data_IF_767837984388
#
_entry.id   IF_767837984388
#
_cell.length_a   1.000
_cell.length_b   1.000
_cell.length_c   1.000
_cell.angle_alpha   90.00
_cell.angle_beta   90.00
_cell.angle_gamma   90.00
#
_symmetry.space_group_name_H-M   'P 1'
#
loop_
_entity.id
_entity.type
_entity.pdbx_description
1 polymer ?
#
# COMPACT_ATOMS: atom_id res chain seq x y z
N UNK A 1 -4.23 6.01 -17.69
CA UNK A 1 -5.17 6.87 -17.22
C UNK A 1 -4.93 7.09 -15.75
N UNK A 2 -4.53 6.66 -14.95
CA UNK A 2 -4.73 7.26 -13.61
C UNK A 2 -3.17 8.92 -13.50
N UNK A 3 -2.38 8.42 -14.50
CA UNK A 3 -1.46 9.72 -14.34
C UNK A 3 -2.39 11.00 -15.13
N UNK A 4 -2.89 11.07 -15.77
CA UNK A 4 -4.34 12.19 -16.73
C UNK A 4 -5.19 12.46 -15.41
N UNK A 5 -5.22 11.19 -15.00
CA UNK A 5 -6.34 11.85 -13.30
C UNK A 5 -5.82 12.21 -12.51
N UNK A 6 -4.50 12.09 -11.63
CA UNK A 6 -3.99 12.50 -11.15
C UNK A 6 -3.78 14.06 -11.45
N UNK A 7 -3.25 14.17 -12.56
CA UNK A 7 -2.73 16.01 -13.16
C UNK A 7 -4.04 16.74 -13.39
N UNK A 8 -5.01 16.57 -13.35
CA UNK A 8 -6.41 16.84 -13.26
C UNK A 8 -6.85 17.06 -12.33
N UNK A 9 -6.98 16.15 -11.19
CA UNK A 9 -6.56 16.52 -9.85
C UNK A 9 -6.22 17.26 -9.24
N UNK A 10 -4.48 17.37 -9.14
CA UNK A 10 -3.56 18.77 -8.98
C UNK A 10 -4.24 19.64 -9.20
N UNK A 11 -4.26 20.09 -10.52
CA UNK A 11 -4.88 20.85 -11.22
C UNK A 11 -5.90 21.42 -11.00
N UNK A 12 -6.86 21.12 -10.11
CA UNK A 12 -8.08 21.09 -9.38
C UNK A 12 -8.08 21.84 -8.29
N UNK A 13 -6.87 20.85 -7.25
CA UNK A 13 -6.53 21.45 -5.92
C UNK A 13 -6.04 22.54 -5.51
N UNK A 14 -4.68 22.59 -6.91
CA UNK A 14 -4.13 24.07 -6.73
C UNK A 14 -5.18 25.04 -7.19
N UNK A 15 -6.10 25.05 -7.96
CA UNK A 15 -6.63 26.14 -8.24
C UNK A 15 -7.68 26.98 -7.19
N UNK A 16 -8.40 25.83 -6.66
CA UNK A 16 -9.34 25.82 -5.12
C UNK A 16 -8.46 26.38 -4.70
N UNK A 17 -7.35 26.02 -4.11
CA UNK A 17 -6.18 26.51 -2.84
C UNK A 17 -6.08 28.12 -3.26
N UNK A 18 -5.43 28.23 -4.14
CA UNK A 18 -5.57 29.37 -4.41
C UNK A 18 -6.73 30.51 -4.42
N UNK A 19 -7.51 30.12 -4.66
CA UNK A 19 -9.00 31.15 -4.44
C UNK A 19 -9.09 31.25 -2.98
N UNK A 20 -8.92 29.41 -1.88
CA UNK A 20 -9.61 30.25 -0.79
C UNK A 20 -8.22 31.13 -0.34
N UNK A 21 -6.85 30.89 -0.85
CA UNK A 21 -5.95 31.74 -0.50
C UNK A 21 -6.52 33.26 -0.28
N UNK A 22 -7.15 33.56 -1.56
CA UNK A 22 -7.29 34.89 -1.86
C UNK A 22 -8.02 35.40 -1.11
N UNK A 23 -8.77 35.00 -0.57
CA UNK A 23 -10.10 35.58 0.88
C UNK A 23 -8.89 35.31 1.90
N UNK A 24 -9.31 36.68 2.64
CA UNK A 24 -8.38 37.37 4.20
C UNK A 24 -9.43 36.78 4.75
N UNK A 25 -9.88 35.35 5.35
CA UNK A 25 -10.66 34.68 5.83
C UNK A 25 -10.09 34.41 7.40
N UNK A 26 -10.09 35.02 8.77
CA UNK A 26 -9.70 35.11 9.65
C UNK A 26 -10.49 34.12 10.68
N UNK A 27 -11.82 33.41 10.39
CA UNK A 27 -12.22 32.34 10.99
C UNK A 27 -11.49 31.48 10.95
N UNK A 28 -10.57 30.50 12.16
CA UNK A 28 -10.25 29.32 11.39
C UNK A 28 -11.00 28.00 11.18
N UNK A 29 -12.16 27.86 11.69
CA UNK A 29 -13.15 26.77 11.25
C UNK A 29 -13.68 26.76 10.11
N UNK A 30 -14.07 28.37 10.08
CA UNK A 30 -14.62 28.30 8.47
C UNK A 30 -13.12 28.32 6.96
N UNK A 31 -12.20 28.18 7.45
CA UNK A 31 -10.93 28.21 6.92
C UNK A 31 -10.90 26.55 6.69
N UNK A 32 -10.97 25.95 7.85
CA UNK A 32 -10.76 24.50 7.74
C UNK A 32 -11.68 23.84 6.64
N UNK A 33 -12.99 24.13 6.73
CA UNK A 33 -14.24 23.72 6.52
C UNK A 33 -13.90 23.80 4.63
N UNK A 34 -13.55 25.10 4.63
CA UNK A 34 -13.07 25.38 2.91
C UNK A 34 -12.13 24.47 2.56
N UNK A 35 -10.94 23.87 2.83
CA UNK A 35 -10.08 23.11 2.90
C UNK A 35 -10.42 21.50 2.60
N UNK A 36 -11.32 21.16 3.29
CA UNK A 36 -12.25 20.42 3.95
C UNK A 36 -13.42 19.98 2.20
N UNK A 37 -14.20 20.92 1.58
CA UNK A 37 -14.63 21.00 0.81
C UNK A 37 -13.90 20.58 -0.23
N UNK A 38 -12.73 22.09 -0.94
CA UNK A 38 -11.89 20.87 -1.73
C UNK A 38 -11.19 20.07 -2.20
N UNK A 39 -11.23 18.68 -0.77
CA UNK A 39 -11.15 17.44 -0.99
C UNK A 39 -12.04 16.71 -1.46
N UNK A 40 -13.64 16.99 -1.26
CA UNK A 40 -14.79 16.26 -1.16
C UNK A 40 -14.92 17.07 -2.45
N UNK A 41 -14.64 17.82 -3.11
CA UNK A 41 -15.18 18.21 -4.71
C UNK A 41 -14.12 17.94 -5.33
N UNK A 42 -12.88 17.84 -4.96
CA UNK A 42 -11.88 17.04 -5.88
C UNK A 42 -12.02 15.63 -6.04
N UNK A 43 -12.48 14.69 -5.03
CA UNK A 43 -12.99 13.56 -5.15
C UNK A 43 -14.62 12.97 -5.39
N UNK A 44 -14.71 14.04 -5.45
CA UNK A 44 -16.72 13.78 -6.46
C UNK A 44 -16.16 14.28 -7.73
N UNK A 45 -15.08 13.77 -7.92
CA UNK A 45 -14.86 14.83 -9.80
C UNK A 45 -15.14 13.16 -10.44
N UNK A 46 -16.08 13.22 -11.72
CA UNK A 46 -16.71 12.04 -12.00
C UNK A 46 -15.01 11.34 -12.79
N UNK A 47 -13.97 11.73 -13.18
CA UNK A 47 -13.00 11.08 -13.74
C UNK A 47 -11.76 10.92 -12.47
N UNK A 48 -12.39 11.23 -11.38
CA UNK A 48 -11.65 10.43 -9.67
C UNK A 48 -12.22 9.50 -9.65
N UNK A 49 -13.57 9.28 -9.20
CA UNK A 49 -14.67 8.03 -9.27
C UNK A 49 -15.77 8.01 -10.12
N UNK A 50 -15.59 7.04 -10.84
CA UNK A 50 -17.31 7.17 -11.56
C UNK A 50 -18.50 7.05 -10.91
N UNK A 51 -19.54 7.64 -11.63
CA UNK A 51 -20.86 7.71 -11.09
C UNK A 51 -21.59 5.72 -10.80
N UNK A 52 -21.10 5.28 -11.97
CA UNK A 52 -21.74 4.02 -11.60
C UNK A 52 -21.41 2.72 -10.98
N UNK A 53 -20.98 3.23 -9.81
CA UNK A 53 -20.55 2.51 -8.44
C UNK A 53 -21.06 2.85 -7.07
N UNK A 54 -21.94 3.85 -7.19
CA UNK A 54 -22.68 4.46 -5.92
C UNK A 54 -21.90 4.79 -4.98
N UNK A 55 -20.42 5.17 -5.45
CA UNK A 55 -19.53 5.78 -4.73
C UNK A 55 -19.88 7.36 -3.92
N UNK A 56 -19.88 7.79 -2.96
CA UNK A 56 -19.97 8.62 -2.18
C UNK A 56 -18.84 9.39 -1.59
N UNK A 57 -18.52 10.68 -1.89
CA UNK A 57 -17.97 11.77 -0.67
C UNK A 57 -18.42 12.57 -0.08
N UNK A 58 -18.54 12.16 1.39
CA UNK A 58 -19.84 12.46 2.41
C UNK A 58 -19.04 13.14 3.73
N UNK A 59 -19.22 13.82 4.30
CA UNK A 59 -19.19 14.79 6.17
C UNK A 59 -20.43 13.53 6.94
N UNK A 60 -19.63 13.33 7.85
CA UNK A 60 -20.07 12.85 9.06
C UNK A 60 -19.89 11.59 9.64
N UNK A 61 -20.53 10.96 10.46
CA UNK A 61 -20.10 9.90 11.49
C UNK A 61 -20.04 8.35 10.94
N UNK A 62 -19.70 7.97 11.71
CA UNK A 62 -19.23 6.21 11.25
C UNK A 62 -20.33 5.36 12.33
N UNK A 63 -21.49 4.11 12.32
CA UNK A 63 -21.73 3.41 13.06
C UNK A 63 -21.19 2.12 13.03
N UNK A 64 -20.84 1.12 14.32
CA UNK A 64 -20.41 0.16 14.50
C UNK A 64 -20.77 -0.68 15.05
N UNK A 65 -21.75 -1.61 14.02
CA UNK A 65 -22.98 -2.07 14.51
C UNK A 65 -23.65 -1.44 15.36
N UNK A 66 -24.54 -1.52 16.72
CA UNK A 66 -25.11 -0.59 17.21
C UNK A 66 -25.03 0.59 17.68
N UNK A 67 -23.88 1.54 17.49
CA UNK A 67 -23.06 2.24 18.55
C UNK A 67 -22.70 3.08 17.22
N UNK A 68 -23.37 4.09 17.23
CA UNK A 68 -22.79 5.80 16.47
C UNK A 68 -21.51 6.02 17.26
N UNK A 69 -19.87 6.59 16.10
CA UNK A 69 -19.70 7.04 16.94
C UNK A 69 -19.75 8.55 17.31
N UNK A 70 -19.06 9.23 18.05
CA UNK A 70 -19.19 10.44 18.45
C UNK A 70 -18.19 11.60 17.94
N UNK A 71 -17.11 10.89 16.96
CA UNK A 71 -16.41 11.06 15.90
C UNK A 71 -16.88 12.04 15.11
N UNK A 72 -16.58 13.66 14.44
CA UNK A 72 -17.18 13.67 12.94
C UNK A 72 -15.99 13.41 12.36
N UNK A 73 -16.17 13.33 11.11
CA UNK A 73 -15.27 12.66 10.48
C UNK A 73 -15.19 14.12 8.91
N UNK A 74 -14.17 14.62 8.46
CA UNK A 74 -14.09 15.89 7.71
C UNK A 74 -14.69 15.35 6.30
N UNK A 75 -14.15 14.17 5.92
CA UNK A 75 -14.59 13.69 4.30
C UNK A 75 -14.64 12.03 4.32
N UNK A 76 -15.25 11.27 3.92
CA UNK A 76 -15.24 10.10 3.92
C UNK A 76 -15.55 9.38 2.44
N UNK A 77 -15.19 8.56 1.73
CA UNK A 77 -15.48 7.65 0.76
C UNK A 77 -16.36 6.56 1.18
N UNK A 78 -17.07 6.36 0.59
CA UNK A 78 -18.36 5.85 1.23
C UNK A 78 -19.16 5.05 0.01
N UNK A 79 -19.74 3.42 0.05
CA UNK A 79 -20.48 2.90 -0.37
C UNK A 79 -21.75 3.20 -0.45
N UNK A 80 -22.73 2.90 -1.56
CA UNK A 80 -24.23 3.10 -1.05
C UNK A 80 -25.07 3.66 -0.02
N UNK A 81 -26.08 4.25 0.45
CA UNK A 81 -26.66 5.04 1.04
C UNK A 81 -26.29 5.01 2.61
N UNK A 82 -26.10 5.85 3.00
CA UNK A 82 -26.02 6.75 4.36
C UNK A 82 -27.65 7.29 5.03
N UNK A 83 -27.57 7.52 6.31
CA UNK A 83 -29.06 8.05 6.91
C UNK A 83 -28.55 9.27 6.90
N UNK A 84 -28.94 10.83 6.24
CA UNK A 84 -28.61 12.22 6.63
C UNK A 84 -28.78 12.19 7.98
N UNK A 85 -28.10 13.18 8.55
CA UNK A 85 -28.33 13.53 9.99
C UNK A 85 -29.14 14.80 10.09
N UNK A 86 -30.84 14.52 10.14
CA UNK A 86 -31.44 15.45 10.14
C UNK A 86 -31.44 16.48 8.95
N UNK A 87 -31.56 17.58 8.92
CA UNK A 87 -31.63 18.67 7.67
C UNK A 87 -30.20 19.19 7.74
N UNK A 88 -29.13 18.23 8.14
CA UNK A 88 -27.94 19.01 7.91
C UNK A 88 -27.14 18.11 6.76
N UNK A 89 -26.09 18.52 5.81
CA UNK A 89 -25.38 18.09 4.84
C UNK A 89 -24.36 16.55 5.43
N UNK A 90 -24.44 16.34 6.58
CA UNK A 90 -23.47 14.98 7.19
C UNK A 90 -24.48 13.96 7.15
N UNK A 91 -23.68 12.81 7.64
CA UNK A 91 -24.47 11.75 7.41
C UNK A 91 -24.00 10.50 8.21
N UNK A 92 -24.63 9.29 8.31
CA UNK A 92 -24.54 8.58 9.57
C UNK A 92 -24.28 7.32 8.71
N UNK A 93 -23.21 6.02 8.36
CA UNK A 93 -22.86 5.33 7.84
C UNK A 93 -22.26 4.12 8.51
N UNK A 94 -22.95 2.71 7.84
CA UNK A 94 -22.13 2.13 8.90
C UNK A 94 -20.60 1.41 8.54
N UNK A 95 -19.80 0.79 9.26
CA UNK A 95 -18.13 0.80 9.00
C UNK A 95 -18.16 -0.08 8.12
N UNK A 96 -19.10 -1.08 7.47
CA UNK A 96 -18.98 -1.94 6.57
C UNK A 96 -19.37 -1.24 5.06
N UNK A 97 -19.82 0.10 4.63
CA UNK A 97 -19.86 0.98 3.75
C UNK A 97 -18.69 2.19 3.91
N UNK A 98 -17.89 2.07 4.74
CA UNK A 98 -16.94 3.21 4.88
C UNK A 98 -15.41 2.82 4.15
N UNK A 99 -15.41 2.94 3.08
CA UNK A 99 -14.13 2.96 2.13
C UNK A 99 -12.99 3.38 2.74
N UNK A 100 -12.97 4.92 2.46
CA UNK A 100 -11.75 5.46 3.19
C UNK A 100 -12.04 6.58 4.53
N UNK A 101 -11.83 7.20 5.28
CA UNK A 101 -11.17 8.33 6.22
C UNK A 101 -10.64 9.32 6.05
N UNK A 102 -10.68 10.68 5.75
CA UNK A 102 -9.85 11.62 5.55
C UNK A 102 -9.70 12.60 7.22
N UNK A 103 -8.65 12.50 6.99
CA UNK A 103 -8.30 13.83 8.34
C UNK A 103 -7.56 15.19 7.23
N UNK A 104 -8.21 16.44 7.11
CA UNK A 104 -8.21 17.07 6.38
C UNK A 104 -7.77 18.58 6.90
N UNK A 105 -6.13 19.16 7.02
CA UNK A 105 -5.70 19.83 7.71
C UNK A 105 -5.45 20.60 6.26
N UNK A 106 -5.38 22.38 6.74
CA UNK A 106 -4.64 23.48 5.96
C UNK A 106 -3.38 23.49 6.11
N UNK A 107 -2.95 23.05 7.00
CA UNK A 107 -1.14 23.20 7.09
C UNK A 107 -0.67 22.14 8.52
N UNK A 108 0.25 21.01 7.84
CA UNK A 108 0.48 20.09 8.57
C UNK A 108 1.81 20.24 9.65
N UNK A 109 1.67 21.00 10.67
CA UNK A 109 2.24 21.35 11.90
C UNK A 109 2.61 20.02 12.60
N UNK A 110 3.29 20.02 13.59
CA UNK A 110 3.56 19.00 14.56
C UNK A 110 2.10 18.69 15.26
N UNK A 111 1.70 19.84 15.57
CA UNK A 111 0.22 19.77 16.43
C UNK A 111 -0.18 19.24 15.69
N UNK A 112 -0.87 19.83 14.21
CA UNK A 112 -2.07 19.17 13.66
C UNK A 112 -1.77 17.82 12.99
N UNK A 113 -0.34 17.05 13.90
CA UNK A 113 -0.05 15.75 12.83
C UNK A 113 -0.57 15.13 14.40
N UNK A 114 0.28 15.36 15.40
CA UNK A 114 -0.43 14.66 16.43
C UNK A 114 -1.93 14.64 17.17
N UNK A 115 -2.53 15.32 16.31
CA UNK A 115 -3.96 15.39 16.67
C UNK A 115 -4.82 14.71 15.93
N UNK A 116 -4.13 14.64 14.53
CA UNK A 116 -4.94 13.91 13.01
C UNK A 116 -4.44 12.33 13.73
N UNK A 117 -3.53 12.53 14.48
CA UNK A 117 -2.86 10.54 14.43
C UNK A 117 -3.92 10.00 15.83
N UNK A 118 -4.05 10.93 17.18
CA UNK A 118 -4.95 10.07 17.89
C UNK A 118 -5.89 10.35 17.46
N UNK A 119 -6.92 11.22 16.66
CA UNK A 119 -8.56 11.12 16.30
C UNK A 119 -8.34 10.00 15.49
N UNK A 120 -7.08 9.48 14.25
CA UNK A 120 -7.82 8.37 13.22
C UNK A 120 -7.17 7.39 14.08
N UNK A 121 -6.23 7.21 15.94
CA UNK A 121 -6.34 5.94 16.19
C UNK A 121 -7.37 6.02 17.33
N UNK A 122 -8.02 6.42 17.61
CA UNK A 122 -9.27 6.65 18.41
C UNK A 122 -10.64 5.88 17.61
N UNK A 123 -10.90 6.50 16.06
CA UNK A 123 -11.68 5.73 15.30
C UNK A 123 -11.20 4.64 15.09
N UNK A 124 -10.03 4.00 15.07
CA UNK A 124 -9.85 2.42 14.42
C UNK A 124 -9.95 1.85 15.52
N UNK A 125 -9.59 2.60 16.68
CA UNK A 125 -9.60 1.70 17.82
C UNK A 125 -11.19 0.87 18.26
N UNK A 126 -11.95 1.48 17.56
CA UNK A 126 -13.17 1.00 17.58
C UNK A 126 -14.07 0.09 16.44
N UNK A 127 -12.89 -0.27 15.63
CA UNK A 127 -12.84 -1.19 14.33
C UNK A 127 -12.20 -2.43 14.97
N UNK A 128 -11.61 -2.69 15.86
CA UNK A 128 -10.53 -3.65 15.85
C UNK A 128 -12.02 -4.76 16.28
N UNK A 129 -12.80 -4.27 17.30
CA UNK A 129 -13.46 -5.09 17.91
C UNK A 129 -14.67 -5.94 16.79
N UNK A 130 -15.12 -5.32 15.45
CA UNK A 130 -15.60 -5.50 14.93
C UNK A 130 -15.33 -6.34 13.19
N UNK A 131 -13.65 -6.26 13.28
CA UNK A 131 -12.92 -6.82 12.59
C UNK A 131 -12.70 -8.19 12.66
N UNK A 132 -12.69 -8.22 14.22
CA UNK A 132 -12.45 -9.23 15.11
C UNK A 132 -13.82 -10.59 14.85
N UNK A 133 -14.60 -9.33 15.14
CA UNK A 133 -16.02 -10.23 14.89
C UNK A 133 -16.30 -11.10 13.17
N UNK A 134 -15.82 -9.94 12.20
CA UNK A 134 -16.14 -10.60 10.85
C UNK A 134 -15.18 -12.18 11.08
N UNK A 135 -13.82 -11.75 11.44
CA UNK A 135 -12.98 -12.94 11.44
C UNK A 135 -13.83 -14.09 11.74
N UNK A 136 -14.08 -14.08 13.51
CA UNK A 136 -14.33 -14.90 13.93
C UNK A 136 -15.75 -15.68 13.84
N UNK A 137 -16.72 -15.20 12.07
CA UNK A 137 -17.43 -15.59 11.89
C UNK A 137 -17.62 -16.09 10.19
N UNK A 138 -16.11 -16.48 10.26
CA UNK A 138 -15.71 -16.05 8.64
C UNK A 138 -16.88 -15.39 7.79
N UNK A 139 -16.80 -14.45 7.65
CA UNK A 139 -17.71 -13.45 6.99
C UNK A 139 -16.62 -12.09 6.76
N UNK A 140 -15.79 -12.84 5.92
CA UNK A 140 -14.72 -11.40 5.64
C UNK A 140 -14.44 -10.58 4.19
N UNK A 141 -15.75 -11.09 3.56
CA UNK A 141 -15.95 -10.32 2.62
C UNK A 141 -14.69 -9.74 1.10
N UNK A 142 -13.33 -10.61 1.93
CA UNK A 142 -12.40 -10.56 0.62
C UNK A 142 -12.33 -11.32 -0.23
N UNK A 143 -11.85 -11.14 -1.37
CA UNK A 143 -11.10 -12.04 -2.04
C UNK A 143 -10.20 -12.77 -1.33
N UNK A 144 -10.24 -14.47 -1.45
CA UNK A 144 -9.02 -14.73 -0.79
C UNK A 144 -7.75 -14.82 -1.57
N UNK A 145 -7.66 -15.37 -3.18
CA UNK A 145 -6.94 -15.29 -3.80
C UNK A 145 -5.85 -13.61 -4.22
N UNK A 146 -6.43 -12.93 -3.75
CA UNK A 146 -6.24 -11.45 -3.86
C UNK A 146 -5.39 -11.59 -2.60
N UNK A 147 -5.68 -11.33 -1.41
CA UNK A 147 -5.20 -11.74 0.08
C UNK A 147 -3.89 -12.54 0.18
N UNK A 148 -3.86 -13.96 -0.53
CA UNK A 148 -2.91 -14.81 -0.20
C UNK A 148 -2.07 -14.69 -1.66
N UNK A 149 -2.01 -13.60 -2.48
CA UNK A 149 -1.20 -13.43 -3.64
C UNK A 149 -0.44 -12.09 -2.94
N UNK A 150 -0.65 -11.31 -2.13
CA UNK A 150 0.01 -9.79 -1.51
C UNK A 150 0.40 -10.58 -0.17
N UNK A 151 0.29 -11.80 0.22
CA UNK A 151 0.71 -12.20 1.85
C UNK A 151 1.89 -12.72 1.19
N UNK A 152 2.21 -13.81 -0.06
CA UNK A 152 2.90 -14.45 -0.50
C UNK A 152 3.95 -13.62 -0.77
N UNK A 153 4.19 -12.35 -1.36
CA UNK A 153 5.21 -11.64 -1.32
C UNK A 153 5.68 -10.84 -0.13
N UNK A 154 5.27 -10.65 1.21
CA UNK A 154 5.79 -10.47 2.24
C UNK A 154 6.15 -12.08 2.70
N UNK A 155 5.55 -13.46 2.88
CA UNK A 155 5.95 -14.53 3.38
C UNK A 155 6.99 -15.84 2.40
N UNK A 156 6.49 -15.51 1.13
CA UNK A 156 6.89 -16.30 0.05
C UNK A 156 6.18 -17.63 0.09
N UNK A 157 5.11 -17.62 0.20
CA UNK A 157 4.00 -18.72 -0.46
C UNK A 157 2.66 -18.36 0.23
N UNK A 158 1.87 -19.31 -0.61
CA UNK A 158 0.29 -18.55 -0.55
C UNK A 158 -0.11 -19.95 0.15
N UNK A 159 -0.95 -19.37 1.01
CA UNK A 159 -2.39 -19.80 1.91
C UNK A 159 -3.67 -20.08 0.55
N UNK A 160 -4.30 -21.45 1.04
CA UNK A 160 -5.38 -21.56 0.38
C UNK A 160 -6.82 -21.79 0.99
N UNK A 161 -6.24 -21.15 2.35
CA UNK A 161 -7.71 -20.78 3.59
C UNK A 161 -7.18 -19.86 4.84
N UNK A 162 -7.67 -19.03 5.07
CA UNK A 162 -7.67 -17.92 6.44
C UNK A 162 -7.44 -18.54 7.43
N UNK A 163 -7.68 -19.99 7.93
CA UNK A 163 -7.26 -20.78 8.95
C UNK A 163 -6.13 -21.26 8.70
N UNK A 164 -5.11 -21.47 7.86
CA UNK A 164 -4.05 -21.72 7.50
C UNK A 164 -2.86 -20.76 8.21
N UNK A 165 -3.55 -19.20 8.59
CA UNK A 165 -3.32 -18.54 9.26
C UNK A 165 -2.32 -18.91 10.56
N UNK A 166 -3.53 -19.59 11.38
CA UNK A 166 -3.18 -20.62 12.78
C UNK A 166 -1.67 -21.16 12.75
N UNK A 167 -1.53 -21.78 11.51
CA UNK A 167 0.10 -22.64 11.66
C UNK A 167 0.93 -22.61 11.51
N UNK A 168 1.09 -21.04 10.89
CA UNK A 168 1.85 -19.93 10.28
C UNK A 168 3.28 -19.44 11.85
N UNK A 169 4.59 -20.04 11.31
CA UNK A 169 5.10 -19.36 12.73
C UNK A 169 4.86 -17.31 13.21
N UNK A 170 5.19 -17.49 14.67
CA UNK A 170 4.68 -15.87 15.05
C UNK A 170 4.74 -15.15 13.86
N UNK A 171 6.07 -15.29 13.50
CA UNK A 171 6.48 -14.03 12.61
C UNK A 171 5.65 -14.13 11.64
N UNK A 172 5.10 -15.28 10.54
CA UNK A 172 4.67 -14.80 9.59
C UNK A 172 3.65 -14.65 9.84
N UNK A 173 2.30 -15.45 11.17
CA UNK A 173 1.42 -14.99 11.33
C UNK A 173 0.66 -13.53 11.65
N UNK A 174 1.71 -12.51 12.57
CA UNK A 174 1.51 -11.66 12.68
C UNK A 174 1.71 -10.56 11.48
N UNK A 175 2.27 -10.85 10.37
CA UNK A 175 2.15 -10.29 8.72
C UNK A 175 1.21 -10.74 8.53
N UNK A 176 0.15 -11.94 8.13
CA UNK A 176 -0.88 -12.05 7.68
C UNK A 176 -1.97 -11.92 8.23
N UNK A 177 -1.96 -11.42 9.82
CA UNK A 177 -2.78 -10.80 10.60
C UNK A 177 -2.87 -9.42 10.29
N UNK A 178 -1.64 -8.50 10.33
CA UNK A 178 -1.65 -7.46 9.79
C UNK A 178 -2.44 -7.37 8.50
N UNK A 179 -2.17 -7.75 7.61
CA UNK A 179 -2.60 -7.82 6.23
C UNK A 179 -4.01 -7.80 5.86
N UNK A 180 -4.59 -9.02 6.55
CA UNK A 180 -5.35 -9.10 6.83
C UNK A 180 -6.91 -7.91 7.42
N UNK A 181 -6.24 -7.51 8.33
CA UNK A 181 -6.59 -6.25 8.97
C UNK A 181 -6.72 -4.82 8.02
N UNK A 182 -5.66 -4.94 7.40
CA UNK A 182 -5.63 -3.69 6.77
C UNK A 182 -6.51 -3.72 5.73
N UNK A 183 -6.47 -4.68 5.03
CA UNK A 183 -7.29 -4.88 3.68
C UNK A 183 -9.12 -4.65 4.11
N UNK A 184 -9.22 -5.22 5.34
CA UNK A 184 -10.69 -5.10 5.91
C UNK A 184 -10.94 -3.49 6.55
N UNK A 185 -10.02 -3.39 7.11
CA UNK A 185 -10.00 -1.30 7.52
C UNK A 185 -10.39 -0.70 6.31
N UNK A 186 -10.96 0.78 7.02
CA UNK A 186 -11.03 1.53 6.14
C UNK A 186 -10.27 2.52 5.55
N UNK A 187 -9.05 2.81 4.26
CA UNK A 187 -8.40 3.82 4.37
C UNK A 187 -8.19 4.52 5.55
N UNK A 188 -7.11 5.25 5.99
CA UNK A 188 -7.10 6.41 7.05
C UNK A 188 -6.27 7.21 6.04
N UNK A 189 -6.52 8.49 6.00
CA UNK A 189 -5.25 9.50 5.30
C UNK A 189 -5.39 10.70 5.78
N UNK A 190 -4.32 11.44 6.32
CA UNK A 190 -4.09 12.75 6.48
C UNK A 190 -3.32 13.27 5.37
N UNK A 191 -4.66 14.65 5.21
CA UNK A 191 -4.02 15.00 3.74
C UNK A 191 -4.17 16.79 4.45
N UNK A 192 -2.84 17.56 3.83
CA UNK A 192 -3.31 18.76 3.89
C UNK A 192 -2.59 18.97 2.66
N UNK A 193 -2.85 20.71 2.85
CA UNK A 193 -2.24 21.62 1.57
C UNK A 193 -0.83 22.09 1.58
N UNK A 194 -0.29 22.64 2.57
CA UNK A 194 0.38 22.89 3.20
C UNK A 194 0.83 22.22 4.15
N UNK A 195 2.85 22.70 4.20
CA UNK A 195 3.84 21.74 5.36
C UNK A 195 5.37 21.73 5.41
N UNK A 196 5.30 20.41 5.77
CA UNK A 196 6.68 20.28 5.71
C UNK A 196 7.33 20.30 4.25
N UNK A 197 8.35 20.62 4.05
CA UNK A 197 8.92 20.73 2.63
C UNK A 197 10.09 19.60 2.30
N UNK A 198 10.34 19.07 3.74
CA UNK A 198 11.61 18.06 3.43
C UNK A 198 10.91 16.66 3.91
N UNK A 199 11.13 15.31 2.88
CA UNK A 199 11.19 14.10 3.58
C UNK A 199 11.60 14.11 5.07
N UNK A 200 12.71 14.43 5.22
CA UNK A 200 13.34 14.37 7.03
C UNK A 200 12.73 14.73 7.94
N UNK A 201 12.16 16.16 7.44
CA UNK A 201 11.46 16.55 8.63
C UNK A 201 10.33 16.05 9.11
N UNK A 202 9.47 15.61 8.12
CA UNK A 202 8.23 14.69 8.35
C UNK A 202 8.39 13.57 8.86
N UNK A 203 9.44 12.98 8.63
CA UNK A 203 9.90 11.75 8.89
C UNK A 203 10.53 11.74 10.47
N UNK A 204 11.10 12.94 10.98
CA UNK A 204 11.28 13.35 12.37
C UNK A 204 10.02 13.89 13.36
N UNK A 205 9.11 14.58 12.40
CA UNK A 205 8.00 15.04 12.90
C UNK A 205 7.28 13.61 13.36
N UNK A 206 7.15 12.84 12.52
CA UNK A 206 5.77 10.97 12.84
C UNK A 206 6.59 10.58 13.74
N UNK A 207 8.38 10.65 14.03
CA UNK A 207 8.71 9.52 15.30
C UNK A 207 8.91 10.16 15.81
N UNK A 208 9.10 11.51 16.10
CA UNK A 208 8.53 12.50 17.65
C UNK A 208 7.29 11.86 18.39
N UNK A 209 6.51 12.15 17.13
CA UNK A 209 4.88 11.91 17.34
C UNK A 209 4.37 10.51 18.29
N UNK A 210 4.86 9.73 17.21
CA UNK A 210 4.68 8.07 18.35
C UNK A 210 5.30 8.26 19.34
N UNK A 211 6.86 8.64 19.61
CA UNK A 211 6.94 8.35 21.41
C UNK A 211 6.29 9.15 21.94
N UNK A 212 6.22 10.35 21.27
CA UNK A 212 5.07 11.18 22.46
C UNK A 212 3.98 10.97 22.53
N UNK A 213 3.18 10.60 21.75
CA UNK A 213 2.18 9.20 22.52
C UNK A 213 1.93 8.27 22.53
N UNK A 214 2.76 7.48 22.99
CA UNK A 214 3.37 6.06 23.24
C UNK A 214 4.00 6.43 24.84
N UNK A 215 4.76 7.80 24.81
CA UNK A 215 4.84 7.38 26.51
C UNK A 215 4.03 8.26 27.17
N UNK A 216 2.80 9.22 26.80
CA UNK A 216 1.37 9.41 27.52
C UNK A 216 0.32 9.01 27.32
N UNK A 217 0.45 7.47 26.71
CA UNK A 217 -0.67 6.58 26.90
C UNK A 217 -0.11 5.18 27.10
N UNK A 218 0.48 4.92 28.39
CA UNK A 218 1.15 3.41 29.02
C UNK A 218 0.59 2.45 28.97
N UNK A 219 -1.45 2.92 28.99
CA UNK A 219 -2.52 1.37 29.26
C UNK A 219 -2.65 0.95 28.05
N UNK A 220 -2.23 1.47 26.77
CA UNK A 220 -2.74 1.23 25.40
C UNK A 220 -1.66 1.34 23.99
N UNK A 221 -0.93 2.70 24.98
CA UNK A 221 0.12 2.73 23.76
C UNK A 221 -0.49 3.34 21.88
N UNK A 222 0.42 3.44 21.24
CA UNK A 222 0.30 3.40 19.76
C UNK A 222 0.79 2.07 19.25
N UNK A 223 -0.24 1.40 18.92
CA UNK A 223 -0.03 0.18 17.91
C UNK A 223 0.34 0.65 16.08
N UNK A 224 1.10 -0.31 15.77
CA UNK A 224 1.49 -0.20 14.47
C UNK A 224 0.30 -0.08 13.45
N UNK A 225 -0.28 -0.58 13.73
CA UNK A 225 -1.57 -0.83 12.68
C UNK A 225 -2.48 0.71 13.39
N UNK A 226 -2.06 1.20 13.98
CA UNK A 226 -3.06 2.50 14.76
C UNK A 226 -2.26 4.04 13.33
N UNK A 227 -1.19 3.58 13.10
CA UNK A 227 -0.42 4.49 11.88
C UNK A 227 -1.69 4.82 10.63
N UNK A 228 -1.91 5.45 9.94
CA UNK A 228 -2.76 6.27 8.89
C UNK A 228 -1.96 5.07 7.63
N UNK A 229 -3.01 4.95 6.66
CA UNK A 229 -2.58 4.39 5.35
C UNK A 229 -1.82 5.66 4.48
N UNK A 230 -1.86 6.94 4.61
CA UNK A 230 -1.20 7.70 4.07
C UNK A 230 -1.14 8.75 5.30
N UNK A 231 -0.39 9.71 5.36
CA UNK A 231 0.23 11.11 5.55
C UNK A 231 0.63 11.57 4.15
N UNK A 232 0.10 12.62 3.64
CA UNK A 232 0.92 13.16 2.44
C UNK A 232 0.50 14.56 2.79
N UNK A 233 1.58 15.40 2.37
CA UNK A 233 1.03 17.12 1.66
C UNK A 233 0.85 16.71 0.53
N UNK A 234 0.41 17.41 -0.84
CA UNK A 234 0.39 17.65 -2.20
C UNK A 234 1.94 17.41 -2.73
N UNK A 235 2.78 17.02 -2.14
CA UNK A 235 4.41 16.81 -3.00
C UNK A 235 4.78 15.81 -2.02
N UNK A 236 4.66 15.33 -1.30
CA UNK A 236 5.55 14.38 -0.30
C UNK A 236 4.99 13.45 0.72
N UNK A 237 5.03 12.53 1.27
CA UNK A 237 4.02 11.90 2.28
C UNK A 237 5.05 10.61 3.04
N UNK A 238 4.12 9.68 3.55
CA UNK A 238 4.42 8.46 4.36
C UNK A 238 3.19 7.89 3.86
N UNK A 239 3.86 7.05 3.75
CA UNK A 239 2.16 5.55 3.58
C UNK A 239 2.58 3.67 4.01
N UNK A 240 1.97 3.64 4.05
CA UNK A 240 1.78 1.60 4.41
C UNK A 240 2.42 0.98 3.43
N UNK A 241 3.47 0.24 4.11
CA UNK A 241 4.26 -0.76 2.59
C UNK A 241 3.96 -2.17 2.65
N UNK A 242 2.95 -2.28 2.58
CA UNK A 242 1.89 -3.53 2.88
C UNK A 242 1.85 -4.38 1.58
N UNK A 243 2.06 -4.12 0.73
CA UNK A 243 1.90 -4.78 -0.95
C UNK A 243 0.41 -4.16 -1.67
N UNK A 244 -0.16 -2.96 -0.66
CA UNK A 244 -1.50 -2.63 -1.66
C UNK A 244 -1.85 -1.30 -1.77
N UNK A 245 -0.99 -0.76 -2.83
CA UNK A 245 -0.58 -1.29 -4.16
C UNK A 245 0.84 -0.83 -4.07
N UNK A 246 1.45 -0.83 -2.85
CA UNK A 246 2.41 0.01 -2.74
C UNK A 246 3.64 -1.00 -1.83
N UNK A 247 4.84 -1.25 -1.91
CA UNK A 247 5.61 -2.10 -0.98
C UNK A 247 6.81 -1.54 -1.48
N UNK A 248 7.76 -1.50 -0.53
CA UNK A 248 8.90 -0.80 -0.43
C UNK A 248 10.12 -2.04 0.00
N UNK A 249 10.96 -1.45 -1.08
CA UNK A 249 12.58 -2.95 -0.78
C UNK A 249 13.93 -2.48 0.25
N UNK A 250 13.90 -3.37 0.63
CA UNK A 250 14.52 -2.79 2.08
C UNK A 250 16.18 -3.27 1.15
N UNK A 251 16.97 -2.85 2.16
CA UNK A 251 18.73 -2.98 1.95
C UNK A 251 18.89 -4.31 2.03
N UNK A 252 19.90 -4.90 1.38
CA UNK A 252 20.71 -6.02 1.64
C UNK A 252 21.01 -6.65 2.76
N UNK A 253 21.45 -5.77 3.86
CA UNK A 253 20.86 -5.87 5.61
C UNK A 253 19.52 -6.63 5.98
N UNK A 254 18.67 -6.10 5.84
CA UNK A 254 17.52 -5.55 6.23
C UNK A 254 16.73 -6.47 5.96
N UNK A 255 16.90 -6.83 4.19
CA UNK A 255 16.22 -8.04 3.14
C UNK A 255 16.03 -9.45 3.95
N UNK A 256 14.53 -9.89 4.13
CA UNK A 256 14.30 -11.27 5.08
C UNK A 256 14.59 -11.01 6.59
N UNK A 257 15.10 -10.20 6.87
CA UNK A 257 14.91 -10.41 8.67
C UNK A 257 13.48 -9.32 9.33
N UNK A 258 13.51 -7.89 8.17
CA UNK A 258 12.31 -7.38 8.57
C UNK A 258 11.45 -6.99 7.34
N UNK A 259 10.71 -6.43 8.08
CA UNK A 259 9.27 -5.46 6.66
C UNK A 259 9.35 -4.32 6.52
N UNK A 260 8.97 -4.03 5.79
CA UNK A 260 9.15 -2.14 5.38
C UNK A 260 7.43 -2.21 5.63
N UNK A 261 7.37 -1.40 6.64
CA UNK A 261 5.94 -1.30 7.26
C UNK A 261 5.22 -0.24 6.79
N UNK A 262 6.09 1.22 7.26
CA UNK A 262 6.03 2.56 6.59
C UNK A 262 7.02 3.03 5.68
N UNK A 263 7.16 3.22 4.53
CA UNK A 263 7.41 4.48 3.47
C UNK A 263 7.13 5.92 2.95
N UNK A 264 8.14 6.46 3.04
CA UNK A 264 8.58 7.50 2.57
C UNK A 264 8.43 8.20 1.00
N UNK A 265 8.01 8.89 0.34
CA UNK A 265 8.11 9.61 -0.94
C UNK A 265 7.98 11.44 -0.87
N UNK A 266 8.56 11.60 -2.04
CA UNK A 266 8.58 12.84 -2.67
C UNK A 266 7.97 13.84 -3.45
N UNK A 267 7.06 12.40 -4.44
CA UNK A 267 6.59 12.58 -5.25
C UNK A 267 5.50 12.34 -5.98
N UNK A 268 4.35 12.71 -6.78
CA UNK A 268 3.34 11.60 -7.05
C UNK A 268 2.32 11.47 -5.94
N UNK A 269 2.53 12.09 -4.88
CA UNK A 269 1.32 12.46 -4.05
C UNK A 269 0.02 12.12 -4.55
N UNK A 270 -0.67 12.71 -5.60
CA UNK A 270 -2.24 12.83 -6.50
C UNK A 270 -2.54 10.98 -7.07
N UNK A 271 -1.44 10.86 -7.12
CA UNK A 271 -1.29 9.27 -7.99
C UNK A 271 -1.38 8.56 -6.66
N UNK A 272 -0.34 8.51 -5.94
CA UNK A 272 -0.55 7.35 -4.52
C UNK A 272 -1.31 7.86 -3.66
N UNK A 273 -2.48 8.73 -3.78
CA UNK A 273 -3.61 8.87 -3.47
C UNK A 273 -4.81 8.00 -4.03
N UNK A 274 -4.79 8.51 -5.43
CA UNK A 274 -5.91 7.57 -6.61
C UNK A 274 -5.79 6.07 -6.50
N UNK A 275 -4.12 5.95 -6.94
CA UNK A 275 -3.60 4.21 -6.51
C UNK A 275 -4.38 3.56 -5.31
N UNK A 276 -4.03 4.13 -3.90
CA UNK A 276 -5.21 3.72 -3.26
C UNK A 276 -6.08 3.78 -2.85
N UNK A 277 -7.16 5.04 -3.61
CA UNK A 277 -8.67 5.01 -3.67
C UNK A 277 -9.04 3.37 -4.65
N UNK A 278 -8.74 3.87 -5.58
CA UNK A 278 -8.98 2.79 -6.37
C UNK A 278 -9.05 1.18 -6.02
N UNK A 279 -7.74 0.94 -5.57
CA UNK A 279 -6.92 -0.49 -5.28
C UNK A 279 -8.55 -0.97 -3.79
N UNK A 280 -8.94 -0.12 -2.76
CA UNK A 280 -9.99 0.00 -1.94
C UNK A 280 -11.08 -0.37 -2.42
N UNK A 281 -11.52 0.73 -3.40
CA UNK A 281 -12.72 0.34 -4.64
C UNK A 281 -12.74 -1.29 -5.05
N UNK A 282 -11.36 -1.47 -5.74
CA UNK A 282 -11.15 -2.77 -6.82
C UNK A 282 -11.64 -3.55 -5.31
N UNK A 283 -10.69 -3.85 -4.14
CA UNK A 283 -11.41 -4.76 -3.28
C UNK A 283 -12.43 -4.53 -2.82
N UNK A 284 -13.39 -3.55 -2.70
CA UNK A 284 -14.77 -3.72 -1.71
C UNK A 284 -15.71 -3.98 -3.05
N UNK A 285 -15.54 -3.83 -3.98
CA UNK A 285 -16.63 -3.96 -5.14
C UNK A 285 -15.96 -5.02 -6.26
N UNK A 286 -14.99 -5.80 -5.90
CA UNK A 286 -14.40 -6.66 -6.85
C UNK A 286 -14.55 -6.34 -8.62
N UNK A 287 -14.21 -5.34 -8.48
CA UNK A 287 -13.78 -4.40 -10.04
C UNK A 287 -12.14 -3.94 -10.48
N UNK A 288 -12.43 -3.82 -11.55
CA UNK A 288 -10.45 -3.39 -11.68
C UNK A 288 -10.57 -2.09 -12.55
N UNK A 289 -10.11 -1.08 -11.89
CA UNK A 289 -9.30 0.05 -12.40
C UNK A 289 -8.25 -0.02 -13.52
N UNK A 290 -8.33 0.67 -14.51
CA UNK A 290 -6.95 1.05 -15.44
C UNK A 290 -5.62 2.18 -14.73
N UNK A 291 -4.80 1.29 -14.23
CA UNK A 291 -4.17 1.89 -13.11
C UNK A 291 -2.76 2.80 -14.31
N UNK A 292 -3.08 2.37 -15.49
CA UNK A 292 -1.98 2.57 -16.58
C UNK A 292 -0.52 2.20 -15.74
N UNK A 293 -0.23 0.80 -16.33
CA UNK A 293 0.64 0.14 -15.99
C UNK A 293 1.67 0.80 -16.91
N UNK A 294 2.09 1.94 -16.80
CA UNK A 294 3.29 2.82 -17.14
C UNK A 294 4.92 2.03 -16.99
N UNK A 295 5.47 2.45 -17.42
CA UNK A 295 6.84 1.96 -16.83
C UNK A 295 7.35 2.99 -15.41
N UNK A 296 6.76 3.88 -14.43
CA UNK A 296 7.07 4.57 -14.21
C UNK A 296 6.73 4.27 -12.55
N UNK A 297 7.87 3.68 -11.65
CA UNK A 297 8.02 3.42 -10.55
C UNK A 297 8.08 4.37 -9.51
N UNK A 298 7.44 4.35 -8.22
CA UNK A 298 7.30 5.87 -7.31
C UNK A 298 8.45 5.55 -6.10
N UNK A 299 9.30 6.67 -5.88
CA UNK A 299 10.62 6.49 -5.26
C UNK A 299 10.20 6.26 -3.56
N UNK A 300 10.17 4.88 -3.32
CA UNK A 300 9.91 4.54 -1.83
C UNK A 300 10.65 4.16 -1.31
N UNK A 301 11.21 5.28 0.11
CA UNK A 301 12.19 5.12 0.95
C UNK A 301 11.60 4.42 2.46
N UNK A 302 12.59 2.92 3.17
CA UNK A 302 11.70 3.01 3.78
C UNK A 302 11.57 3.67 5.31
N UNK A 303 11.22 3.50 5.51
CA UNK A 303 10.59 4.29 7.21
C UNK A 303 10.71 3.66 8.48
N UNK A 304 9.45 3.23 8.58
CA UNK A 304 9.67 2.19 9.85
C UNK A 304 9.81 0.84 9.23
N UNK A 305 10.23 -0.01 9.97
CA UNK A 305 10.64 -1.44 9.60
C UNK A 305 9.89 -2.31 10.78
N UNK A 306 9.76 -3.25 10.92
CA UNK A 306 9.01 -4.31 12.02
C UNK A 306 9.71 -5.62 11.43
N UNK A 307 9.57 -6.06 12.45
CA UNK A 307 9.77 -7.48 12.56
C UNK A 307 9.52 -8.40 13.73
N UNK A 308 9.52 -9.24 13.95
CA UNK A 308 9.13 -10.49 15.25
C UNK A 308 10.04 -11.45 15.64
N UNK A 309 10.24 -11.10 16.87
CA UNK A 309 11.07 -12.19 17.45
C UNK A 309 10.23 -12.82 18.71
N UNK A 310 9.73 -14.08 18.01
CA UNK A 310 8.43 -14.58 18.68
C UNK A 310 7.03 -14.17 18.46
N UNK A 311 6.32 -13.90 19.83
CA UNK A 311 5.58 -13.05 20.19
C UNK A 311 5.66 -11.48 20.46
N UNK A 312 6.47 -11.24 20.60
CA UNK A 312 6.54 -9.68 20.61
C UNK A 312 7.12 -9.30 19.51
N UNK A 313 6.44 -8.17 18.81
CA UNK A 313 7.07 -7.40 17.43
C UNK A 313 8.32 -5.97 17.90
N UNK A 314 8.97 -6.14 17.23
CA UNK A 314 10.19 -5.44 17.50
C UNK A 314 10.06 -4.38 16.07
N UNK A 315 9.83 -2.82 16.12
CA UNK A 315 9.85 -1.85 15.31
C UNK A 315 11.14 -1.26 15.44
N UNK A 316 11.75 -0.13 14.58
CA UNK A 316 12.49 0.84 14.59
C UNK A 316 12.36 1.60 13.33
N UNK A 317 12.69 2.74 13.00
CA UNK A 317 13.03 3.73 12.32
C UNK A 317 14.15 3.77 12.12
N UNK A 318 14.00 3.90 10.26
CA UNK A 318 15.19 3.92 9.79
C UNK A 318 15.63 5.28 9.37
N UNK A 319 16.64 6.40 10.27
CA UNK A 319 17.59 7.23 9.57
C UNK A 319 18.14 7.11 8.60
N UNK A 320 17.53 8.00 7.64
CA UNK A 320 18.41 8.25 6.69
C UNK A 320 19.06 9.77 6.92
N UNK A 321 20.79 9.83 6.17
CA UNK A 321 21.55 10.78 5.89
C UNK A 321 21.19 11.56 4.96
N UNK A 322 20.67 12.74 4.78
CA UNK A 322 20.27 13.57 3.97
C UNK A 322 20.94 13.73 2.21
N UNK A 323 21.92 12.99 2.24
CA UNK A 323 22.86 12.66 0.97
C UNK A 323 21.35 12.15 0.56
N UNK A 324 21.12 11.07 0.81
CA UNK A 324 20.43 9.62 -0.15
C UNK A 324 19.04 10.27 -0.46
N UNK A 325 18.56 11.34 0.62
CA UNK A 325 17.43 12.75 -0.10
C UNK A 325 17.49 13.26 -0.84
N UNK A 326 18.76 13.96 -1.16
CA UNK A 326 19.24 14.37 -2.41
C UNK A 326 19.49 14.07 -3.58
N UNK A 327 19.56 11.96 -3.60
CA UNK A 327 20.14 11.36 -5.32
C UNK A 327 18.55 11.06 -4.89
N UNK A 328 17.47 11.21 -4.35
CA UNK A 328 16.31 10.58 -4.72
C UNK A 328 16.24 11.06 -6.60
N UNK A 329 16.33 10.22 -7.25
CA UNK A 329 15.66 10.18 -8.50
C UNK A 329 14.43 10.66 -8.35
N UNK A 330 14.13 11.61 -8.98
CA UNK A 330 12.26 11.57 -9.36
C UNK A 330 11.66 10.34 -9.96
N UNK A 331 11.07 10.08 -9.29
CA UNK A 331 9.76 8.71 -9.84
C UNK A 331 9.50 8.92 -10.93
N UNK A 332 9.99 9.90 -12.28
CA UNK A 332 10.03 10.02 -13.45
C UNK A 332 11.84 8.89 -14.03
N UNK A 333 12.55 8.95 -13.17
CA UNK A 333 13.69 8.46 -13.91
C UNK A 333 13.81 7.23 -13.02
N UNK A 334 12.89 6.34 -11.99
CA UNK A 334 12.91 4.88 -12.06
C UNK A 334 11.98 4.02 -13.08
N UNK A 335 12.53 4.04 -14.22
CA UNK A 335 11.80 2.63 -15.06
C UNK A 335 11.59 1.54 -14.69
N UNK A 336 10.66 0.99 -14.97
CA UNK A 336 10.52 -0.74 -14.76
C UNK A 336 11.33 -1.22 -16.15
N UNK A 337 12.33 -2.13 -15.35
CA UNK A 337 12.97 -2.87 -16.24
C UNK A 337 12.79 -4.55 -15.95
N UNK A 338 12.38 -5.37 -17.30
CA UNK A 338 12.40 -6.68 -16.71
C UNK A 338 13.71 -6.97 -16.28
N UNK A 339 13.15 -8.43 -15.14
CA UNK A 339 14.58 -9.06 -14.54
C UNK A 339 15.57 -9.64 -15.92
N UNK A 340 16.74 -9.16 -16.39
CA UNK A 340 17.55 -9.70 -17.29
C UNK A 340 18.20 -11.13 -16.33
N UNK A 341 17.37 -12.35 -17.21
CA UNK A 341 17.71 -13.75 -16.55
C UNK A 341 18.95 -14.86 -17.65
N UNK A 342 19.61 -15.08 -17.14
CA UNK A 342 20.35 -16.59 -17.82
C UNK A 342 19.76 -17.13 -18.43
N UNK A 343 19.68 -17.76 -19.58
CA UNK A 343 18.64 -18.79 -20.23
C UNK A 343 18.80 -20.25 -18.71
N UNK A 344 20.11 -20.92 -18.65
CA UNK A 344 20.23 -22.13 -17.68
C UNK A 344 18.68 -21.63 -16.49
N UNK A 345 19.05 -20.34 -15.94
CA UNK A 345 18.39 -19.76 -14.74
C UNK A 345 17.13 -20.27 -14.92
N UNK A 346 16.55 -19.48 -16.22
CA UNK A 346 14.95 -19.70 -16.69
C UNK A 346 14.34 -20.50 -16.56
N UNK A 347 15.11 -22.02 -17.31
CA UNK A 347 14.90 -23.25 -18.02
C UNK A 347 14.71 -23.79 -16.19
N UNK A 348 15.62 -23.57 -15.52
CA UNK A 348 15.27 -24.30 -14.15
C UNK A 348 14.13 -23.49 -13.27
N UNK A 349 13.58 -22.57 -13.65
CA UNK A 349 12.68 -21.74 -12.82
C UNK A 349 11.37 -22.75 -13.80
N UNK A 350 11.44 -22.68 -14.85
CA UNK A 350 10.49 -23.34 -15.44
C UNK A 350 9.89 -24.97 -15.16
N UNK A 351 11.16 -25.58 -14.67
CA UNK A 351 11.34 -26.69 -14.77
C UNK A 351 10.77 -27.00 -12.95
N UNK A 352 11.14 -26.01 -11.54
CA UNK A 352 10.25 -25.69 -10.30
C UNK A 352 9.12 -25.29 -10.89
N UNK A 353 8.20 -24.79 -11.98
CA UNK A 353 7.01 -24.70 -12.47
C UNK A 353 6.22 -25.93 -12.91
N UNK A 354 7.03 -26.78 -13.21
CA UNK A 354 6.50 -28.09 -14.02
C UNK A 354 6.13 -28.76 -12.46
N UNK A 355 6.87 -28.69 -11.92
CA UNK A 355 6.82 -29.71 -10.37
C UNK A 355 5.82 -28.94 -9.33
N UNK A 356 5.36 -28.07 -9.45
CA UNK A 356 4.82 -27.48 -8.57
C UNK A 356 5.76 -26.82 -7.63
N UNK A 357 6.62 -26.51 -7.34
CA UNK A 357 7.75 -26.30 -6.44
C UNK A 357 8.22 -27.18 -5.92
N UNK A 358 9.81 -27.12 -5.58
CA UNK A 358 10.41 -28.12 -5.37
C UNK A 358 11.58 -27.77 -4.62
N UNK A 359 11.76 -28.60 -3.70
CA UNK A 359 13.18 -28.45 -2.18
C UNK A 359 14.67 -28.04 -3.03
N UNK A 360 15.37 -27.40 -2.51
CA UNK A 360 16.53 -27.29 -2.99
C UNK A 360 17.34 -27.93 -3.38
N UNK A 361 17.60 -29.42 -2.15
CA UNK A 361 18.13 -30.90 -2.77
C UNK A 361 17.71 -31.52 -3.94
N UNK A 362 16.21 -31.12 -4.16
CA UNK A 362 15.75 -32.02 -5.78
C UNK A 362 16.09 -31.43 -6.86
N UNK A 363 16.72 -30.19 -6.96
CA UNK A 363 17.24 -29.22 -8.09
C UNK A 363 18.70 -29.16 -8.05
N UNK A 364 19.82 -29.74 -6.49
CA UNK A 364 20.98 -29.60 -6.35
C UNK A 364 21.86 -30.17 -7.69
N UNK A 365 21.42 -30.69 -8.81
CA UNK A 365 22.20 -31.48 -9.29
C UNK A 365 21.96 -30.37 -11.15
N UNK A 366 21.24 -29.96 -10.65
CA UNK A 366 20.82 -28.45 -12.06
C UNK A 366 22.02 -27.37 -11.43
N UNK A 367 21.69 -27.43 -10.17
CA UNK A 367 22.83 -25.75 -9.50
C UNK A 367 23.82 -26.30 -9.42
N UNK A 368 24.87 -27.83 -9.53
CA UNK A 368 25.93 -28.15 -9.72
C UNK A 368 26.00 -27.88 -11.37
N UNK A 369 25.39 -28.32 -12.28
CA UNK A 369 25.58 -27.90 -13.66
C UNK A 369 25.76 -26.79 -13.97
N UNK A 370 24.89 -25.99 -13.31
CA UNK A 370 25.33 -24.15 -13.24
C UNK A 370 26.09 -23.56 -12.51
N UNK A 371 27.12 -24.56 -12.20
CA UNK A 371 28.15 -23.56 -10.92
C UNK A 371 27.53 -22.55 -10.00
N UNK A 372 26.25 -22.77 -9.38
CA UNK A 372 25.66 -21.96 -8.31
C UNK A 372 25.52 -22.50 -7.30
N UNK A 373 25.81 -21.65 -6.11
CA UNK A 373 25.53 -21.97 -5.07
C UNK A 373 24.48 -21.89 -4.72
N UNK A 374 24.21 -22.77 -3.60
CA UNK A 374 22.77 -22.17 -2.94
C UNK A 374 21.99 -21.32 -2.49
N UNK A 375 23.04 -20.29 -2.24
CA UNK A 375 22.75 -19.02 -1.44
C UNK A 375 22.76 -18.06 -2.81
N UNK A 376 23.38 -18.00 -4.34
CA UNK A 376 23.18 -17.08 -5.09
C UNK A 376 21.90 -17.50 -5.52
N UNK A 377 21.43 -18.83 -5.78
CA UNK A 377 20.33 -19.34 -6.27
C UNK A 377 18.90 -18.51 -5.53
N UNK A 378 19.22 -18.94 -4.26
CA UNK A 378 17.81 -18.30 -3.28
C UNK A 378 18.15 -16.73 -3.66
N UNK A 379 18.80 -16.25 -3.53
CA UNK A 379 19.06 -14.68 -3.92
C UNK A 379 18.41 -13.97 -5.34
N UNK A 380 18.36 -15.11 -6.19
CA UNK A 380 17.62 -15.11 -7.36
C UNK A 380 16.19 -15.44 -7.03
N UNK A 381 15.90 -16.63 -6.75
CA UNK A 381 14.61 -16.60 -6.31
C UNK A 381 13.78 -15.62 -5.66
N UNK A 382 14.54 -14.78 -4.46
CA UNK A 382 13.95 -13.93 -3.65
C UNK A 382 13.89 -12.44 -4.75
N UNK A 383 14.67 -12.38 -5.79
CA UNK A 383 14.35 -10.80 -6.48
C UNK A 383 13.68 -11.30 -7.66
N UNK A 384 13.16 -12.54 -7.94
CA UNK A 384 11.79 -12.92 -9.03
C UNK A 384 10.68 -12.09 -8.73
N UNK A 385 10.36 -12.21 -7.19
CA UNK A 385 8.50 -11.82 -7.23
C UNK A 385 7.65 -13.16 -7.73
N UNK A 386 8.52 -14.23 -8.22
CA UNK A 386 7.42 -15.26 -8.99
C UNK A 386 7.66 -16.92 -8.12
N UNK A 387 8.36 -16.47 -7.41
CA UNK A 387 8.91 -17.37 -6.81
C UNK A 387 8.95 -17.24 -4.92
N UNK A 388 8.81 -17.92 -4.11
CA UNK A 388 8.97 -17.73 -2.84
C UNK A 388 9.71 -18.61 -2.09
N UNK A 389 10.47 -18.20 -1.16
CA UNK A 389 10.68 -20.02 0.18
C UNK A 389 10.53 -20.38 1.11
N UNK A 390 9.86 -21.17 1.70
CA UNK A 390 10.00 -21.61 3.08
C UNK A 390 10.82 -23.12 3.78
N UNK A 391 11.74 -22.72 4.30
CA UNK A 391 12.80 -24.19 4.79
C UNK A 391 12.94 -24.79 3.56
N UNK A 392 13.83 -23.75 2.66
CA UNK A 392 14.46 -24.97 1.53
C UNK A 392 13.35 -25.31 0.37
N UNK A 393 12.13 -25.21 0.64
CA UNK A 393 11.11 -25.53 -0.54
C UNK A 393 10.79 -24.32 -0.71
N UNK A 394 10.75 -24.57 -2.61
CA UNK A 394 10.33 -23.05 -3.29
C UNK A 394 9.40 -23.19 -4.27
N UNK A 395 8.22 -22.54 -3.61
CA UNK A 395 7.06 -22.05 -3.61
C UNK A 395 6.46 -21.00 -5.13
N UNK A 396 5.77 -21.46 -6.15
CA UNK A 396 5.02 -20.62 -7.08
C UNK A 396 4.29 -19.42 -6.08
N UNK A 397 4.53 -18.67 -6.06
CA UNK A 397 3.69 -17.68 -5.35
C UNK A 397 3.13 -16.19 -6.58
N UNK A 398 3.55 -16.29 -7.97
CA UNK A 398 2.85 -15.43 -9.43
C UNK A 398 2.85 -15.88 -10.01
N UNK A 399 2.20 -15.14 -11.47
CA UNK A 399 2.43 -15.50 -12.51
C UNK A 399 3.75 -15.25 -13.06
N UNK A 400 4.31 -15.45 -14.02
CA UNK A 400 5.80 -15.31 -14.75
C UNK A 400 5.84 -15.55 -16.47
N UNK A 401 6.27 -14.49 -16.91
CA UNK A 401 6.73 -14.89 -17.98
C UNK A 401 8.48 -14.70 -18.65
N UNK A 402 9.00 -15.50 -19.70
CA UNK A 402 10.40 -14.90 -20.27
C UNK A 402 10.13 -14.98 -21.52
N UNK A 403 10.72 -14.14 -22.31
CA UNK A 403 11.15 -13.74 -23.68
C UNK A 403 12.49 -13.67 -23.97
N UNK A 404 13.00 -14.08 -25.23
CA UNK A 404 14.55 -13.48 -25.95
C UNK A 404 14.10 -12.37 -26.93
N UNK A 405 15.13 -11.62 -26.50
CA UNK A 405 15.38 -10.58 -27.79
C UNK A 405 16.80 -10.65 -27.53
N UNK A 406 17.24 -10.44 -29.10
CA UNK A 406 18.72 -10.57 -29.60
C UNK A 406 19.75 -11.29 -28.76
N UNK A 407 19.42 -12.75 -28.45
CA UNK A 407 20.01 -13.63 -27.43
C UNK A 407 20.50 -13.22 -25.98
N UNK A 408 19.23 -12.11 -26.00
CA UNK A 408 19.52 -12.00 -24.36
C UNK A 408 17.63 -12.43 -23.50
N UNK A 409 17.67 -12.72 -22.78
CA UNK A 409 16.59 -13.29 -22.00
C UNK A 409 16.24 -12.28 -20.95
N UNK A 410 14.79 -12.08 -20.59
CA UNK A 410 13.99 -11.06 -19.82
C UNK A 410 13.41 -11.90 -19.21
N UNK A 411 12.51 -11.78 -17.80
CA UNK A 411 11.39 -12.12 -16.98
C UNK A 411 10.65 -11.18 -16.14
N UNK A 412 9.62 -11.40 -16.18
CA UNK A 412 9.00 -10.58 -14.98
C UNK A 412 7.66 -11.37 -14.77
N UNK A 413 7.20 -11.07 -13.43
CA UNK A 413 6.20 -11.56 -12.98
C UNK A 413 4.96 -10.22 -12.78
N UNK A 414 5.20 -9.32 -13.46
CA UNK A 414 4.13 -8.35 -14.01
C UNK A 414 4.27 -8.42 -15.34
N UNK A 415 2.79 -8.45 -15.56
CA UNK A 415 2.86 -9.24 -17.25
C UNK A 415 2.49 -7.79 -17.88
N UNK A 416 1.76 -6.99 -17.11
CA UNK A 416 1.40 -5.78 -18.01
C UNK A 416 2.08 -5.01 -18.33
N UNK A 417 3.40 -4.22 -17.21
CA UNK A 417 4.20 -3.76 -17.44
C UNK A 417 5.15 -4.33 -18.25
N UNK A 418 5.82 -5.87 -18.32
CA UNK A 418 6.45 -6.33 -19.17
C UNK A 418 6.05 -5.97 -20.24
N UNK A 419 4.52 -6.54 -20.42
CA UNK A 419 3.70 -6.11 -22.19
C UNK A 419 4.13 -4.67 -22.53
N UNK A 420 3.98 -3.91 -21.43
CA UNK A 420 4.40 -2.53 -22.11
C UNK A 420 5.66 -2.11 -22.87
N UNK A 421 6.51 -2.45 -21.62
CA UNK A 421 8.06 -2.47 -21.43
C UNK A 421 8.38 -3.29 -23.23
N UNK A 422 7.87 -4.36 -23.70
CA UNK A 422 8.15 -5.14 -24.74
C UNK A 422 7.85 -3.92 -26.23
N UNK A 423 6.24 -3.69 -25.88
CA UNK A 423 5.90 -2.41 -27.07
C UNK A 423 6.82 -1.99 -26.96
N UNK A 424 7.19 -1.10 -26.30
CA UNK A 424 8.61 -0.02 -26.60
C UNK A 424 9.60 -0.43 -26.65
N UNK A 425 10.56 -1.13 -26.27
CA UNK A 425 11.37 -1.81 -27.02
C UNK A 425 11.33 -1.72 -28.88
N UNK A 426 10.22 -2.15 -29.12
CA UNK A 426 10.05 -2.19 -30.77
C UNK A 426 10.68 -3.66 -31.58
N UNK A 427 11.42 -4.30 -30.77
CA UNK A 427 11.81 -5.12 -31.14
C UNK A 427 11.19 -6.74 -30.97
N UNK A 428 11.60 -7.80 -32.64
CA UNK A 428 10.81 -8.87 -32.17
C UNK A 428 11.43 -9.82 -30.97
N UNK A 429 10.63 -10.36 -30.98
CA UNK A 429 10.83 -11.31 -29.26
C UNK A 429 10.28 -12.70 -29.89
N UNK A 430 11.40 -13.79 -28.67
CA UNK A 430 10.19 -14.92 -28.86
C UNK A 430 10.10 -15.30 -27.73
N UNK A 431 9.00 -15.74 -27.21
CA UNK A 431 8.45 -15.96 -26.01
C UNK A 431 8.94 -17.62 -25.74
N UNK A 432 9.61 -17.80 -24.76
CA UNK A 432 9.96 -18.91 -24.14
C UNK A 432 9.05 -19.55 -23.07
N UNK A 433 8.65 -18.81 -22.12
CA UNK A 433 8.02 -19.61 -20.72
C UNK A 433 6.73 -18.20 -20.61
N UNK A 434 5.46 -19.26 -20.27
CA UNK A 434 4.37 -18.20 -19.71
C UNK A 434 4.28 -19.19 -19.19
N UNK A 435 4.22 -18.91 -17.24
CA UNK A 435 3.49 -19.67 -16.62
C UNK A 435 2.34 -18.31 -15.91
N UNK A 436 0.54 -18.58 -15.99
CA UNK A 436 -0.16 -18.18 -15.44
C UNK A 436 -0.79 -18.71 -14.25
N UNK A 437 -0.47 -18.03 -13.26
CA UNK A 437 -0.70 -18.83 -12.17
C UNK A 437 -2.50 -17.94 -11.38
N UNK A 438 -3.39 -18.28 -11.57
CA UNK A 438 -4.48 -17.94 -10.87
C UNK A 438 -4.65 -17.73 -9.45
#
# INVERSE_FOLDING_TARGET
MVRDVAKLLEEFLKYEQEKVESFNMPHMPTLGEAYEEITIQGLNKKYVLPDVYDLRVVKGFIKVGEIQLSQQIDCMLVYGEGIKYGLTDKYIYDVSNVLVIFEVKKNLTKESLVEALIHLSEIKSQFYGYIDDLINRNNIGIDLALFSLHLSYLIGYRIEKIEEIAYLDPTQKNIASTLLVEMLMPLTIVHSYEGYKRVGDLRNAIEDTFNLIDDHNSQRGVRVLDFPTLITNNKLGVLKALGMPYWAQLDEENVGKWWSYLASYNSNSAIILLELLWAKISLHLNISFDFEDDLLSENLLPFFIVRTLGEKPEGKFIKINDHRLKDTKKASDLTFEPQKIEKQLADLFNIITFMGGAKVEEIKGHLEAMNLTKEEFLNCVKSSFSFGIVDDYISIISSWRCVEIEDEYFSSHDLIRFENWLKIQGKEYHQIYMNIYV
#
